data_IF_566542431599
#
_entry.id   IF_566542431599
#
_cell.length_a   1.000
_cell.length_b   1.000
_cell.length_c   1.000
_cell.angle_alpha   90.00
_cell.angle_beta   90.00
_cell.angle_gamma   90.00
#
_symmetry.space_group_name_H-M   'P 1'
#
loop_
_entity.id
_entity.type
_entity.pdbx_description
1 polymer ?
#
# COMPACT_ATOMS: atom_id res chain seq x y z
N UNK A 1 25.90 3.97 16.21
CA UNK A 1 24.08 4.60 16.52
C UNK A 1 23.75 3.25 16.84
N UNK A 2 23.52 2.79 18.51
CA UNK A 2 22.72 1.82 18.97
C UNK A 2 20.87 1.99 18.11
N UNK A 3 21.08 0.97 17.02
CA UNK A 3 19.39 1.16 16.69
C UNK A 3 18.64 -0.04 17.78
N UNK A 4 17.87 0.26 18.45
CA UNK A 4 16.69 -0.52 19.11
C UNK A 4 16.48 -1.21 17.65
N UNK A 5 15.84 -2.14 18.53
CA UNK A 5 14.73 -3.30 17.76
C UNK A 5 13.64 -2.61 17.30
N UNK A 6 13.36 -2.35 15.84
CA UNK A 6 12.18 -1.86 15.97
C UNK A 6 11.00 -2.68 16.36
N UNK A 7 9.86 -1.79 16.89
CA UNK A 7 8.71 -2.36 17.06
C UNK A 7 7.69 -2.51 16.02
N UNK A 8 6.97 -2.83 16.11
CA UNK A 8 5.41 -3.86 15.25
C UNK A 8 4.74 -2.45 14.77
N UNK A 9 4.43 -1.43 16.25
CA UNK A 9 3.23 -0.02 16.10
C UNK A 9 4.06 0.26 15.07
N UNK A 10 4.91 1.02 14.80
CA UNK A 10 4.95 1.92 14.13
C UNK A 10 5.52 0.65 12.49
N UNK A 11 5.62 1.44 11.12
CA UNK A 11 5.19 1.06 9.86
C UNK A 11 6.16 1.41 9.15
N UNK A 12 5.40 2.56 8.67
CA UNK A 12 6.43 3.61 7.76
C UNK A 12 5.81 5.11 8.66
N UNK A 13 6.95 6.16 7.92
CA UNK A 13 6.22 7.66 7.74
C UNK A 13 7.31 8.58 6.72
N UNK A 14 6.53 8.74 6.10
CA UNK A 14 7.63 10.06 5.32
C UNK A 14 7.42 11.34 5.99
N UNK A 15 8.85 11.96 5.35
CA UNK A 15 9.26 12.82 6.52
C UNK A 15 9.77 13.87 5.32
N UNK A 16 10.28 15.11 5.41
CA UNK A 16 10.56 16.30 4.67
C UNK A 16 11.68 17.14 5.29
N UNK A 17 12.57 17.40 4.23
CA UNK A 17 13.72 18.38 4.54
C UNK A 17 13.98 19.18 3.15
N UNK A 18 13.30 20.59 3.11
CA UNK A 18 12.73 21.36 2.28
C UNK A 18 12.07 21.02 1.06
N UNK A 19 12.17 20.96 -0.31
CA UNK A 19 11.73 20.06 -0.99
C UNK A 19 11.37 18.69 -1.64
N UNK A 20 12.51 17.78 -0.39
CA UNK A 20 12.80 16.80 -0.39
C UNK A 20 11.71 15.40 0.34
N UNK A 21 11.40 14.57 -0.32
CA UNK A 21 10.80 14.08 0.71
C UNK A 21 11.63 12.46 0.81
N UNK A 22 11.63 12.21 2.44
CA UNK A 22 12.00 10.55 2.69
C UNK A 22 10.87 10.02 3.06
N UNK A 23 11.24 8.69 3.12
CA UNK A 23 10.17 7.62 3.66
C UNK A 23 11.22 7.18 4.75
N UNK A 24 10.56 6.54 5.80
CA UNK A 24 11.48 5.87 6.88
C UNK A 24 10.44 4.81 7.27
N UNK A 25 10.80 3.58 6.81
CA UNK A 25 10.28 2.33 7.00
C UNK A 25 10.83 1.37 8.12
N UNK A 26 9.90 0.65 8.43
CA UNK A 26 10.48 -0.29 9.53
C UNK A 26 10.27 -1.87 8.89
N UNK A 27 11.83 -2.35 9.00
CA UNK A 27 12.33 -3.25 8.16
C UNK A 27 11.97 -4.60 9.10
N UNK A 28 11.19 -4.62 10.03
CA UNK A 28 11.07 -5.14 10.71
C UNK A 28 9.38 -6.45 10.29
N UNK A 29 8.81 -5.79 9.66
CA UNK A 29 7.90 -6.33 8.57
C UNK A 29 7.96 -6.93 7.77
N UNK A 30 7.17 -8.07 6.99
CA UNK A 30 7.47 -8.56 6.11
C UNK A 30 7.71 -8.05 5.17
N UNK A 31 8.43 -8.54 3.76
CA UNK A 31 8.63 -7.32 2.71
C UNK A 31 7.55 -7.12 2.12
N UNK A 32 6.41 -8.03 1.69
CA UNK A 32 4.96 -7.84 1.54
C UNK A 32 4.72 -6.08 1.60
N UNK A 33 4.28 -6.03 3.40
CA UNK A 33 3.80 -5.57 4.29
C UNK A 33 4.65 -4.07 3.85
N UNK A 34 6.01 -4.06 4.13
CA UNK A 34 6.93 -2.85 3.56
C UNK A 34 6.25 -2.58 2.49
N UNK A 35 6.58 -3.47 1.67
CA UNK A 35 5.74 -2.89 0.33
C UNK A 35 4.51 -1.71 -0.11
N UNK A 36 4.02 -2.26 1.00
CA UNK A 36 2.46 -1.58 1.36
C UNK A 36 2.85 -0.56 2.18
N UNK A 37 3.50 -0.46 2.68
CA UNK A 37 3.94 0.43 3.78
C UNK A 37 4.43 2.02 3.16
N UNK A 38 5.39 1.46 2.71
CA UNK A 38 6.18 2.27 1.51
C UNK A 38 5.58 3.01 0.31
N UNK A 39 4.16 2.13 -0.43
CA UNK A 39 3.55 2.81 -0.89
C UNK A 39 2.03 3.72 -0.70
N UNK A 40 2.00 3.70 0.82
CA UNK A 40 1.00 4.62 1.58
C UNK A 40 1.97 5.42 1.29
N UNK A 41 3.34 5.81 2.05
CA UNK A 41 4.00 7.04 2.12
C UNK A 41 4.20 7.77 1.17
N UNK A 42 4.39 6.96 -0.27
CA UNK A 42 4.68 7.38 -1.56
C UNK A 42 3.33 8.24 -2.10
N UNK A 43 1.85 7.68 -1.51
CA UNK A 43 0.33 7.93 -1.93
C UNK A 43 0.48 9.62 -1.27
N UNK A 44 0.93 9.85 0.25
CA UNK A 44 1.05 10.85 0.47
C UNK A 44 1.80 11.96 -0.11
N UNK A 45 2.99 12.05 -0.79
CA UNK A 45 4.15 12.46 -1.28
C UNK A 45 2.98 12.95 -3.11
N UNK A 46 3.03 12.12 -3.89
CA UNK A 46 2.15 12.13 -4.69
C UNK A 46 0.77 12.94 -4.62
N UNK A 47 0.13 12.90 -3.76
CA UNK A 47 -0.71 14.11 -3.52
C UNK A 47 -0.55 15.30 -2.90
N UNK A 48 0.43 15.22 -2.60
CA UNK A 48 0.92 16.86 -2.28
C UNK A 48 0.57 16.89 -0.66
N UNK A 49 0.12 16.21 0.37
CA UNK A 49 -0.62 15.89 1.88
C UNK A 49 0.38 16.74 2.47
N UNK A 50 -0.23 17.64 3.78
CA UNK A 50 0.91 18.13 4.39
C UNK A 50 1.62 17.46 5.54
N UNK A 51 2.84 17.51 5.44
CA UNK A 51 3.82 17.00 6.74
C UNK A 51 3.23 17.13 8.04
N UNK A 52 2.05 15.74 8.62
CA UNK A 52 1.87 15.57 9.63
C UNK A 52 3.06 15.12 10.34
N UNK A 53 2.71 15.96 11.92
CA UNK A 53 3.45 15.11 12.92
C UNK A 53 2.92 14.01 13.44
N UNK A 54 3.95 12.69 13.61
CA UNK A 54 3.31 11.48 13.77
C UNK A 54 2.66 11.51 15.36
N UNK A 55 2.73 12.82 15.85
CA UNK A 55 2.30 12.67 17.36
C UNK A 55 1.62 14.22 17.90
N UNK A 56 0.37 14.53 18.11
CA UNK A 56 0.27 15.89 18.76
C UNK A 56 1.07 15.94 20.60
N UNK A 57 1.32 16.96 20.59
CA UNK A 57 1.79 17.85 21.97
C UNK A 57 1.26 16.72 23.17
N UNK A 58 0.16 15.77 23.31
CA UNK A 58 -0.21 14.47 23.96
C UNK A 58 0.25 13.45 23.62
N UNK A 59 1.07 12.98 22.79
CA UNK A 59 1.32 11.68 22.11
C UNK A 59 0.11 10.87 20.82
N UNK A 60 -0.58 11.16 21.05
CA UNK A 60 -1.67 10.93 20.19
C UNK A 60 -1.48 11.12 18.63
N UNK A 61 -1.75 10.00 18.02
CA UNK A 61 -1.80 10.39 16.37
C UNK A 61 -2.82 11.53 15.77
N UNK A 62 -2.53 12.35 15.34
CA UNK A 62 -3.02 13.31 14.79
C UNK A 62 -2.89 12.95 12.69
N UNK A 63 -4.07 12.46 12.68
CA UNK A 63 -4.34 11.77 11.15
C UNK A 63 -5.92 12.58 10.80
N UNK A 64 -5.74 12.91 9.79
CA UNK A 64 -6.67 13.26 8.87
C UNK A 64 -7.08 12.56 8.33
N UNK A 65 -8.69 12.30 8.60
CA UNK A 65 -9.20 10.80 8.19
C UNK A 65 -9.05 10.71 6.58
N UNK A 66 -9.78 12.04 5.76
CA UNK A 66 -9.58 12.28 4.58
C UNK A 66 -8.58 11.66 4.12
N UNK A 67 -7.67 12.55 4.52
CA UNK A 67 -5.92 12.22 3.96
C UNK A 67 -5.39 11.01 4.06
N UNK A 68 -5.53 10.12 5.27
CA UNK A 68 -5.29 8.19 5.55
C UNK A 68 -5.97 7.49 4.50
N UNK A 69 -7.45 7.61 4.00
CA UNK A 69 -8.71 7.55 2.97
C UNK A 69 -7.93 7.57 1.62
N UNK A 70 -7.85 8.98 0.97
CA UNK A 70 -7.44 8.97 -0.13
C UNK A 70 -5.57 8.02 -0.49
N UNK A 71 -4.68 8.23 0.57
CA UNK A 71 -3.59 7.18 0.57
C UNK A 71 -3.85 5.68 0.50
N UNK A 72 -4.89 5.61 1.56
CA UNK A 72 -4.89 3.72 1.48
C UNK A 72 -6.04 3.75 0.07
N UNK A 73 -6.10 4.42 -1.04
CA UNK A 73 -6.98 3.87 -1.83
C UNK A 73 -5.54 4.38 -2.96
N UNK A 74 -4.75 4.99 -3.05
CA UNK A 74 -4.02 5.07 -4.04
C UNK A 74 -2.60 4.25 -3.76
N UNK A 75 -1.97 4.08 -3.00
CA UNK A 75 -0.86 3.23 -2.45
C UNK A 75 -1.04 2.28 -3.05
N UNK A 76 -2.07 1.15 -2.61
CA UNK A 76 -2.37 -0.23 -3.10
C UNK A 76 -2.28 0.16 -4.81
N UNK A 77 -3.03 0.80 -5.84
CA UNK A 77 -3.23 1.26 -7.03
C UNK A 77 -1.50 1.66 -7.44
N UNK A 78 -0.67 1.82 -6.68
CA UNK A 78 1.09 2.25 -7.24
C UNK A 78 1.35 1.01 -7.18
N UNK A 79 0.93 -0.39 -6.32
CA UNK A 79 1.51 -1.84 -6.46
C UNK A 79 0.63 -2.22 -7.65
N UNK A 80 -0.85 -2.61 -7.77
CA UNK A 80 -1.20 -3.21 -8.78
C UNK A 80 -2.04 -2.34 -9.77
N UNK A 81 -1.92 -2.26 -10.81
CA UNK A 81 -2.62 -1.11 -11.93
C UNK A 81 -3.54 -1.70 -11.93
N UNK A 82 -4.21 -0.77 -12.62
CA UNK A 82 -5.91 -1.69 -13.41
C UNK A 82 -5.59 -3.19 -13.89
N UNK A 83 -5.20 -2.46 -14.75
CA UNK A 83 -4.38 -3.77 -15.62
C UNK A 83 -4.16 -4.98 -15.49
N UNK A 84 -3.17 -4.52 -14.35
CA UNK A 84 -2.86 -6.01 -13.86
C UNK A 84 -3.58 -6.52 -12.69
N UNK A 85 -4.69 -5.45 -12.11
CA UNK A 85 -5.67 -6.15 -11.55
C UNK A 85 -6.83 -7.09 -12.05
N UNK A 86 -7.09 -6.71 -13.49
CA UNK A 86 -8.00 -7.48 -14.01
C UNK A 86 -7.22 -8.28 -15.09
N UNK A 87 -5.90 -8.94 -14.93
CA UNK A 87 -5.14 -9.56 -15.36
C UNK A 87 -4.87 -10.58 -14.16
N UNK A 88 -4.73 -10.12 -12.38
CA UNK A 88 -4.40 -11.15 -11.90
C UNK A 88 -5.57 -11.75 -11.58
N UNK A 89 -7.04 -11.19 -11.59
CA UNK A 89 -8.57 -11.81 -11.80
C UNK A 89 -8.58 -12.88 -13.13
N UNK A 90 -7.85 -12.84 -14.22
CA UNK A 90 -7.65 -13.65 -15.20
C UNK A 90 -7.04 -14.86 -14.45
N UNK A 91 -5.87 -14.51 -14.28
CA UNK A 91 -4.88 -15.84 -13.82
C UNK A 91 -5.56 -16.80 -12.95
N UNK A 92 -5.85 -16.31 -11.98
CA UNK A 92 -6.83 -16.71 -10.35
C UNK A 92 -8.12 -17.58 -11.36
N UNK A 93 -9.00 -16.73 -12.16
CA UNK A 93 -10.20 -17.67 -12.91
C UNK A 93 -9.96 -18.98 -13.44
N UNK A 94 -8.30 -18.76 -14.24
CA UNK A 94 -8.24 -19.66 -15.31
C UNK A 94 -7.51 -20.53 -14.26
N UNK A 95 -7.34 -21.14 -12.75
CA UNK A 95 -6.18 -21.97 -11.89
C UNK A 95 -5.23 -22.08 -12.38
N UNK A 96 -4.41 -21.21 -12.98
CA UNK A 96 -2.89 -20.75 -13.10
C UNK A 96 -2.31 -20.40 -12.49
N UNK A 97 -2.91 -19.28 -11.42
CA UNK A 97 -2.28 -19.18 -10.06
C UNK A 97 -3.81 -19.08 -9.05
N UNK A 98 -3.48 -19.47 -7.40
CA UNK A 98 -4.21 -19.49 -6.39
C UNK A 98 -3.86 -18.04 -5.94
N UNK A 99 -4.66 -17.26 -5.25
CA UNK A 99 -4.53 -15.94 -4.46
C UNK A 99 -3.02 -15.47 -3.96
N UNK A 100 -2.58 -16.93 -2.98
CA UNK A 100 -1.63 -17.18 -1.88
C UNK A 100 -0.08 -17.04 -3.39
N UNK A 101 -0.29 -18.25 -4.13
CA UNK A 101 0.65 -17.84 -4.95
C UNK A 101 1.02 -16.96 -6.39
N UNK A 102 0.04 -15.74 -5.86
CA UNK A 102 0.36 -14.81 -6.99
C UNK A 102 0.86 -13.62 -6.27
N UNK A 103 0.44 -13.68 -4.43
CA UNK A 103 0.83 -12.77 -3.58
C UNK A 103 2.33 -12.66 -3.64
N UNK A 104 2.93 -14.21 -3.52
CA UNK A 104 4.15 -14.23 -3.40
C UNK A 104 4.99 -14.25 -5.19
N UNK A 105 4.48 -14.41 -5.97
CA UNK A 105 5.17 -14.01 -7.26
C UNK A 105 5.06 -12.85 -7.63
N UNK A 106 3.90 -11.77 -6.82
CA UNK A 106 3.65 -10.42 -7.20
C UNK A 106 4.44 -9.79 -6.07
N UNK A 107 5.08 -10.42 -5.55
CA UNK A 107 5.83 -9.64 -3.74
C UNK A 107 4.30 -8.55 -3.72
N UNK A 108 3.06 -8.94 -3.33
CA UNK A 108 2.89 -7.71 -3.30
C UNK A 108 0.95 -8.46 -1.75
N UNK A 109 0.92 -7.70 -0.71
CA UNK A 109 0.04 -8.73 0.10
C UNK A 109 -0.99 -9.59 -0.67
N UNK A 110 -2.05 -10.13 -0.03
CA UNK A 110 -3.19 -10.94 -0.62
C UNK A 110 -4.74 -9.64 -0.74
N UNK A 111 -4.44 -8.89 0.57
CA UNK A 111 -5.35 -8.00 0.59
C UNK A 111 -5.34 -7.01 -0.80
N UNK A 112 -3.88 -6.33 -0.81
CA UNK A 112 -3.69 -5.16 -1.42
C UNK A 112 -4.23 -5.79 -2.98
N UNK A 113 -4.37 -7.76 -3.33
CA UNK A 113 -4.57 -8.32 -4.73
C UNK A 113 -6.17 -8.01 -4.61
N UNK A 114 -6.88 -8.40 -3.25
CA UNK A 114 -8.55 -8.54 -3.55
C UNK A 114 -8.96 -6.91 -3.66
N UNK A 115 -8.72 -6.16 -2.70
CA UNK A 115 -8.87 -4.69 -2.90
C UNK A 115 -9.20 -4.37 -4.10
N UNK A 116 -8.03 -4.37 -5.52
CA UNK A 116 -7.52 -3.35 -6.39
C UNK A 116 -8.53 -4.37 -7.70
N UNK A 117 -8.55 -5.97 -7.33
CA UNK A 117 -9.77 -6.58 -8.10
C UNK A 117 -10.99 -5.91 -7.84
N UNK A 118 -11.64 -5.88 -6.85
CA UNK A 118 -12.75 -5.84 -6.46
C UNK A 118 -13.02 -3.99 -6.89
N UNK A 119 -11.81 -2.77 -6.40
CA UNK A 119 -12.07 -1.71 -6.75
C UNK A 119 -11.58 -1.33 -8.60
N UNK A 120 -11.53 -2.40 -9.43
CA UNK A 120 -11.93 -1.94 -10.64
C UNK A 120 -12.98 -2.83 -11.19
N UNK A 121 -13.69 -3.33 -10.56
CA UNK A 121 -14.72 -4.15 -10.85
C UNK A 121 -13.99 -5.69 -11.94
N UNK A 122 -13.00 -6.18 -11.93
CA UNK A 122 -12.10 -7.28 -12.95
C UNK A 122 -13.37 -7.82 -13.07
N UNK A 123 -14.16 -8.87 -11.81
CA UNK A 123 -14.89 -9.71 -12.56
C UNK A 123 -16.06 -9.44 -13.26
N UNK A 124 -16.44 -8.41 -13.29
CA UNK A 124 -17.57 -8.06 -14.12
C UNK A 124 -16.67 -7.29 -15.56
N UNK A 125 -15.77 -6.90 -15.57
CA UNK A 125 -15.25 -6.40 -16.75
C UNK A 125 -14.48 -7.94 -17.69
N UNK A 126 -14.43 -8.57 -17.19
CA UNK A 126 -13.64 -10.19 -17.57
C UNK A 126 -14.93 -11.00 -18.30
N UNK A 127 -15.72 -10.79 -17.41
CA UNK A 127 -17.09 -11.98 -18.20
C UNK A 127 -17.68 -11.16 -19.05
N UNK A 128 -17.85 -9.67 -18.94
CA UNK A 128 -18.29 -8.61 -20.62
C UNK A 128 -17.65 -8.90 -21.42
N UNK A 129 -15.89 -9.41 -21.50
CA UNK A 129 -15.03 -9.51 -22.56
C UNK A 129 -14.69 -10.61 -23.01
N UNK A 130 -16.02 -11.89 -22.90
CA UNK A 130 -15.51 -13.05 -22.97
C UNK A 130 -16.51 -13.57 -23.89
#
# INVERSE_FOLDING_TARGET
LMQGKGKKEFSATVCYEGFKAFIVNNDVHEAKRQASNIAHELAHVLLGHPPAPPFDENGKRDFLAEIEDEAEWLGPALLVSEAAAINAYKLIQSNAYTLSSLSDAWQVTEDVLRMRMNAVGAKKRVRQAA
#
